data_IF_742853977838
#
_entry.id   IF_742853977838
#
_cell.length_a   1.000
_cell.length_b   1.000
_cell.length_c   1.000
_cell.angle_alpha   90.00
_cell.angle_beta   90.00
_cell.angle_gamma   90.00
#
_symmetry.space_group_name_H-M   'P 1'
#
loop_
_entity.id
_entity.type
_entity.pdbx_description
1 polymer ?
#
# COMPACT_ATOMS: atom_id res chain seq x y z
N UNK A 1 16.39 5.17 -27.44
CA UNK A 1 16.30 4.76 -26.38
C UNK A 1 17.42 4.25 -25.46
N UNK A 2 17.72 3.32 -25.42
CA UNK A 2 19.10 2.58 -24.94
C UNK A 2 19.62 3.12 -23.69
N UNK A 3 20.21 4.50 -24.05
CA UNK A 3 20.85 5.82 -23.74
C UNK A 3 19.77 5.88 -22.10
N UNK A 4 18.58 5.51 -22.22
CA UNK A 4 17.91 6.10 -20.77
C UNK A 4 17.17 5.33 -20.12
N UNK A 5 17.08 3.46 -20.97
CA UNK A 5 16.08 2.18 -20.35
C UNK A 5 16.59 2.17 -19.06
N UNK A 6 18.13 1.85 -18.96
CA UNK A 6 18.96 1.81 -17.33
C UNK A 6 19.04 3.03 -16.68
N UNK A 7 18.26 4.02 -16.98
CA UNK A 7 18.54 4.70 -16.08
C UNK A 7 17.06 5.02 -15.10
N UNK A 8 17.31 5.96 -13.66
CA UNK A 8 16.68 5.73 -12.86
C UNK A 8 15.46 7.15 -13.15
N UNK A 9 14.45 6.49 -12.72
CA UNK A 9 13.53 7.47 -13.70
C UNK A 9 13.39 8.82 -13.29
N UNK A 10 13.46 9.48 -12.06
CA UNK A 10 13.93 10.71 -11.33
C UNK A 10 15.06 11.19 -12.05
N UNK A 11 16.02 10.79 -12.43
CA UNK A 11 17.19 11.01 -13.36
C UNK A 11 16.73 11.59 -14.66
N UNK A 12 16.04 10.95 -15.55
CA UNK A 12 15.34 10.61 -16.84
C UNK A 12 14.25 12.56 -16.97
N UNK A 13 13.39 12.10 -15.45
CA UNK A 13 12.64 13.31 -15.57
C UNK A 13 13.76 14.61 -15.29
N UNK A 14 14.40 14.58 -14.35
CA UNK A 14 15.15 16.09 -14.77
C UNK A 14 16.27 16.31 -15.79
N UNK A 15 16.10 15.77 -16.45
CA UNK A 15 16.90 15.49 -18.13
C UNK A 15 15.32 16.09 -18.93
N UNK A 16 14.06 15.47 -18.84
CA UNK A 16 12.76 15.41 -19.48
C UNK A 16 11.78 16.00 -18.59
N UNK A 17 11.47 16.77 -18.42
CA UNK A 17 10.50 17.43 -17.26
C UNK A 17 9.03 17.23 -17.44
N UNK A 18 8.41 16.82 -19.36
CA UNK A 18 7.47 16.41 -19.87
C UNK A 18 7.05 15.01 -19.38
N UNK A 19 8.26 14.08 -18.88
CA UNK A 19 7.85 13.04 -18.83
C UNK A 19 7.33 12.60 -17.60
N UNK A 20 7.07 13.66 -16.62
CA UNK A 20 5.96 14.07 -15.24
C UNK A 20 4.69 13.75 -15.48
N UNK A 21 4.19 14.65 -16.45
CA UNK A 21 2.94 14.37 -16.95
C UNK A 21 2.91 13.21 -17.77
N UNK A 22 3.49 12.88 -18.55
CA UNK A 22 2.82 11.60 -18.96
C UNK A 22 2.75 10.72 -18.37
N UNK A 23 3.58 10.14 -17.11
CA UNK A 23 3.39 9.35 -16.29
C UNK A 23 2.27 9.75 -14.98
N UNK A 24 1.92 10.52 -14.78
CA UNK A 24 0.70 11.27 -14.05
C UNK A 24 -0.11 10.62 -15.18
N UNK A 25 -0.60 10.72 -16.39
CA UNK A 25 -1.78 10.52 -17.01
C UNK A 25 -2.01 8.75 -17.21
N UNK A 26 -1.17 8.05 -16.60
CA UNK A 26 -1.33 6.69 -16.49
C UNK A 26 -1.00 6.63 -14.86
N UNK A 27 -1.33 7.58 -14.08
CA UNK A 27 -1.49 7.71 -12.82
C UNK A 27 0.20 6.63 -12.06
N UNK A 28 0.74 6.87 -12.21
CA UNK A 28 2.27 6.56 -12.01
C UNK A 28 2.97 8.25 -11.51
N UNK A 29 2.64 8.29 -10.50
CA UNK A 29 3.52 9.06 -9.86
C UNK A 29 4.88 9.24 -9.70
N UNK A 30 5.65 9.08 -10.52
CA UNK A 30 6.87 8.92 -10.19
C UNK A 30 7.84 10.11 -9.92
N UNK A 31 7.67 11.25 -10.34
CA UNK A 31 8.38 12.53 -10.02
C UNK A 31 7.92 12.72 -8.05
N UNK A 32 6.77 12.43 -7.42
CA UNK A 32 6.59 12.28 -5.95
C UNK A 32 7.37 11.11 -5.41
N UNK A 33 7.37 9.75 -6.35
CA UNK A 33 7.50 8.40 -5.65
C UNK A 33 8.62 8.29 -4.92
N UNK A 34 8.31 7.72 -3.70
CA UNK A 34 9.42 7.24 -2.73
C UNK A 34 10.33 6.52 -3.02
N UNK A 35 10.03 5.88 -3.80
CA UNK A 35 11.06 4.43 -3.82
C UNK A 35 11.97 5.48 -4.97
N UNK A 36 11.98 5.69 -5.88
CA UNK A 36 12.72 6.73 -6.75
C UNK A 36 13.90 5.98 -7.64
N UNK A 37 14.18 4.75 -7.59
CA UNK A 37 14.94 4.16 -8.08
C UNK A 37 14.81 3.27 -9.35
N UNK A 38 13.91 2.99 -9.24
CA UNK A 38 13.13 2.34 -10.89
C UNK A 38 13.55 2.77 -11.70
N UNK A 39 14.22 1.48 -12.74
CA UNK A 39 14.47 2.03 -14.13
C UNK A 39 13.68 2.09 -15.20
N UNK A 40 13.64 3.16 -16.04
CA UNK A 40 12.99 3.74 -16.91
C UNK A 40 11.77 2.48 -17.66
N UNK A 41 12.80 1.41 -17.89
CA UNK A 41 12.46 0.09 -18.74
C UNK A 41 11.37 -0.73 -17.64
N UNK A 42 11.35 -0.36 -16.64
CA UNK A 42 10.67 -1.50 -14.94
C UNK A 42 9.88 -0.75 -15.17
N UNK A 43 9.80 0.55 -14.97
CA UNK A 43 8.21 1.52 -14.55
C UNK A 43 7.07 0.41 -14.99
N UNK A 44 6.99 0.19 -16.25
CA UNK A 44 5.77 -0.25 -16.82
C UNK A 44 5.52 -1.83 -15.98
N UNK A 45 6.55 -2.77 -15.76
CA UNK A 45 6.30 -3.93 -14.93
C UNK A 45 6.18 -3.88 -13.56
N UNK A 46 6.84 -2.86 -13.12
CA UNK A 46 6.73 -2.51 -11.53
C UNK A 46 4.80 -1.99 -11.52
N UNK A 47 4.45 -1.13 -12.16
CA UNK A 47 3.03 -0.74 -12.11
C UNK A 47 1.86 -1.54 -13.06
N UNK A 48 2.63 -2.75 -13.21
CA UNK A 48 1.40 -3.80 -13.69
C UNK A 48 0.60 -3.47 -14.84
N UNK A 49 1.24 -2.32 -15.52
CA UNK A 49 0.68 -2.12 -16.81
C UNK A 49 0.52 -2.64 -18.10
N UNK A 50 -1.13 -3.60 -19.06
CA UNK A 50 -1.50 -4.07 -19.69
C UNK A 50 -1.12 -3.81 -20.85
N UNK A 51 -0.39 -4.47 -22.14
CA UNK A 51 0.83 -4.53 -23.11
C UNK A 51 0.58 -3.48 -24.09
N UNK A 52 -1.23 -3.22 -23.95
CA UNK A 52 -1.46 -1.72 -25.33
C UNK A 52 -0.61 -0.76 -24.39
N UNK A 53 -1.28 -0.30 -23.02
CA UNK A 53 -1.08 0.89 -22.54
C UNK A 53 0.47 0.59 -22.41
N UNK A 54 0.98 -0.02 -22.11
CA UNK A 54 2.26 0.10 -22.11
C UNK A 54 3.37 0.24 -23.94
N UNK A 55 2.95 0.17 -24.54
CA UNK A 55 3.11 0.62 -25.91
C UNK A 55 2.91 2.12 -25.98
N UNK A 56 1.72 2.43 -25.80
CA UNK A 56 1.06 4.03 -25.97
C UNK A 56 2.06 4.53 -25.03
N UNK A 57 2.38 4.06 -23.80
CA UNK A 57 3.10 5.11 -22.96
C UNK A 57 4.75 4.91 -23.32
N UNK A 58 5.39 3.74 -23.54
CA UNK A 58 6.61 4.14 -24.14
C UNK A 58 7.13 4.88 -25.41
N UNK A 59 5.53 4.67 -26.05
CA UNK A 59 5.85 5.73 -27.53
C UNK A 59 6.22 7.35 -26.74
N UNK A 60 4.67 7.29 -25.75
CA UNK A 60 4.93 8.83 -25.60
C UNK A 60 5.96 9.26 -24.81
N UNK A 61 6.90 8.29 -24.29
CA UNK A 61 8.28 8.76 -23.62
C UNK A 61 9.11 8.97 -24.45
N UNK A 62 9.13 7.95 -25.58
CA UNK A 62 10.55 8.08 -26.61
C UNK A 62 10.21 9.68 -27.31
N UNK A 63 9.07 9.19 -27.57
CA UNK A 63 8.60 10.84 -28.72
C UNK A 63 8.73 11.95 -27.46
N UNK A 64 8.76 12.13 -26.55
CA UNK A 64 9.38 13.12 -25.48
C UNK A 64 10.72 13.42 -25.28
N UNK A 65 11.30 12.14 -24.96
CA UNK A 65 12.78 12.34 -25.28
C UNK A 65 13.47 12.71 -26.38
N UNK A 66 12.86 12.25 -27.98
CA UNK A 66 13.29 11.85 -28.92
C UNK A 66 12.03 12.71 -29.91
N UNK A 67 11.95 14.02 -29.92
CA UNK A 67 10.87 14.52 -30.53
C UNK A 67 10.81 14.36 -32.17
N UNK A 68 12.29 14.61 -32.55
CA UNK A 68 12.15 14.09 -33.85
C UNK A 68 11.94 12.89 -34.65
N UNK A 69 11.77 12.23 -33.42
CA UNK A 69 11.42 10.50 -33.80
C UNK A 69 10.10 10.28 -34.29
N UNK A 70 10.36 9.43 -35.71
CA UNK A 70 8.99 9.00 -36.52
C UNK A 70 8.26 7.56 -36.12
N UNK A 71 7.74 8.19 -34.92
CA UNK A 71 7.40 7.41 -34.34
C UNK A 71 5.25 7.68 -34.20
N UNK A 72 4.76 6.28 -34.34
CA UNK A 72 3.38 6.19 -34.12
C UNK A 72 3.32 6.04 -32.86
N UNK A 73 2.29 7.75 -32.31
CA UNK A 73 1.92 7.35 -30.51
C UNK A 73 0.68 6.84 -31.01
N UNK A 74 -0.04 6.27 -30.84
CA UNK A 74 -1.96 5.85 -30.12
C UNK A 74 -2.39 6.72 -29.91
N UNK A 75 -3.35 7.44 -30.57
CA UNK A 75 -4.31 8.41 -30.00
C UNK A 75 -5.00 8.21 -28.74
N UNK A 76 -4.80 8.51 -27.78
CA UNK A 76 -5.84 8.42 -26.61
C UNK A 76 -6.63 9.17 -26.12
N UNK A 77 -8.16 8.11 -25.48
CA UNK A 77 -9.23 9.37 -25.38
C UNK A 77 -9.13 10.20 -24.10
N UNK A 78 -8.11 10.26 -22.89
CA UNK A 78 -7.84 11.29 -22.09
C UNK A 78 -8.07 9.91 -20.47
N UNK A 79 -7.47 10.39 -19.56
CA UNK A 79 -7.50 9.16 -18.42
C UNK A 79 -7.62 7.88 -18.53
N UNK A 80 -7.28 7.10 -19.20
CA UNK A 80 -7.59 5.32 -19.24
C UNK A 80 -7.12 5.01 -17.58
N UNK A 81 -8.76 4.78 -17.01
CA UNK A 81 -8.25 3.93 -16.35
C UNK A 81 -7.93 2.61 -16.48
N UNK A 82 -6.00 2.90 -15.94
CA UNK A 82 -5.30 1.58 -16.31
C UNK A 82 -5.65 0.70 -15.05
N UNK A 83 -6.85 -0.58 -15.84
CA UNK A 83 -6.73 -2.05 -15.04
C UNK A 83 -5.54 -2.35 -14.48
N UNK A 84 -4.84 -2.71 -13.51
CA UNK A 84 -3.23 -2.89 -13.00
C UNK A 84 -4.17 -4.25 -12.88
N UNK A 85 -2.78 -5.44 -13.22
CA UNK A 85 -2.50 -6.77 -13.06
C UNK A 85 -1.35 -7.31 -12.68
N UNK A 86 -1.17 -7.37 -11.43
CA UNK A 86 -0.51 -7.97 -10.66
C UNK A 86 -0.61 -9.81 -10.60
N UNK A 87 1.08 -10.30 -10.46
CA UNK A 87 0.79 -11.76 -9.83
C UNK A 87 1.87 -11.27 -9.19
N UNK A 88 1.73 -11.55 -7.93
CA UNK A 88 3.26 -12.10 -7.18
C UNK A 88 3.49 -13.27 -7.05
N UNK A 89 4.54 -13.28 -5.91
CA UNK A 89 5.29 -14.73 -5.39
C UNK A 89 4.06 -14.97 -4.59
N UNK A 90 4.24 -16.12 -3.78
CA UNK A 90 3.46 -16.66 -2.83
C UNK A 90 3.66 -15.63 -1.38
N UNK A 91 4.79 -15.23 -0.94
CA UNK A 91 4.76 -14.33 0.31
C UNK A 91 3.94 -13.63 0.48
N UNK A 92 4.24 -12.98 -1.01
CA UNK A 92 3.99 -10.98 -1.38
C UNK A 92 2.38 -11.36 -1.38
N UNK A 93 1.27 -12.47 -2.01
CA UNK A 93 0.24 -12.58 -2.12
C UNK A 93 -0.31 -13.11 -0.60
N UNK A 94 0.37 -13.76 0.35
CA UNK A 94 0.00 -13.10 1.77
C UNK A 94 -0.67 -12.05 2.27
N UNK A 95 0.53 -11.40 2.26
CA UNK A 95 0.55 -10.35 2.46
C UNK A 95 -0.73 -9.08 1.82
N UNK A 96 -0.86 -8.96 0.51
CA UNK A 96 -2.07 -8.26 -0.59
C UNK A 96 -3.21 -9.20 -0.04
N UNK A 97 -3.44 -10.53 0.18
CA UNK A 97 -4.32 -11.12 1.01
C UNK A 97 -5.20 -10.52 2.16
N UNK A 98 -3.98 -10.12 3.15
CA UNK A 98 -4.14 -9.71 4.24
C UNK A 98 -4.68 -8.22 4.02
N UNK A 99 -4.16 -7.39 3.52
CA UNK A 99 -4.55 -6.05 3.31
C UNK A 99 -6.07 -5.98 2.58
N UNK A 100 -6.86 -7.39 2.47
CA UNK A 100 -8.06 -7.47 1.89
C UNK A 100 -9.08 -7.14 3.16
N UNK A 101 -8.57 -7.78 4.62
CA UNK A 101 -9.27 -8.05 5.52
C UNK A 101 -9.35 -6.22 6.41
N UNK A 102 -7.96 -5.79 6.15
CA UNK A 102 -7.89 -4.64 7.03
C UNK A 102 -8.32 -3.34 5.86
N UNK A 103 -8.52 -3.51 4.97
CA UNK A 103 -9.39 -2.25 3.95
C UNK A 103 -10.72 -2.29 4.14
N UNK A 104 -11.21 -3.78 4.39
CA UNK A 104 -12.60 -3.63 4.93
C UNK A 104 -12.78 -2.63 6.00
N UNK A 105 -12.39 -3.39 6.99
CA UNK A 105 -12.38 -2.40 8.63
C UNK A 105 -12.04 -0.74 8.63
N UNK A 106 -11.08 -0.62 7.50
CA UNK A 106 -11.12 1.25 7.37
C UNK A 106 -11.93 1.43 7.01
N UNK A 107 -12.45 0.70 5.83
CA UNK A 107 -13.46 1.51 5.04
C UNK A 107 -14.63 1.63 5.92
N UNK A 108 -14.97 1.22 7.05
CA UNK A 108 -16.21 1.32 8.43
C UNK A 108 -15.57 2.62 9.26
N UNK A 109 -14.54 2.94 9.05
CA UNK A 109 -14.01 3.86 10.28
C UNK A 109 -15.05 5.14 10.24
N UNK A 110 -15.81 5.63 8.99
CA UNK A 110 -16.32 6.47 9.30
C UNK A 110 -17.79 6.54 9.58
N UNK A 111 -18.19 5.39 9.12
CA UNK A 111 -19.36 4.78 9.56
C UNK A 111 -19.63 4.59 11.48
N UNK A 112 -18.29 4.40 11.88
CA UNK A 112 -17.75 4.12 13.42
C UNK A 112 -17.72 5.50 13.91
N UNK A 113 -16.85 6.19 13.38
CA UNK A 113 -16.61 7.85 13.99
C UNK A 113 -18.53 8.62 14.15
N UNK A 114 -19.12 8.40 12.82
CA UNK A 114 -20.71 8.85 13.03
C UNK A 114 -21.01 8.67 14.08
N UNK A 115 -20.99 7.20 14.25
CA UNK A 115 -21.90 6.30 15.11
C UNK A 115 -21.38 6.73 17.14
N UNK A 116 -20.28 7.18 16.93
CA UNK A 116 -19.23 7.32 17.95
C UNK A 116 -20.45 7.93 19.05
N UNK A 117 -20.10 7.35 20.24
CA UNK A 117 -20.79 7.37 21.34
C UNK A 117 -19.92 7.08 22.98
N UNK A 118 -19.15 7.80 23.83
CA UNK A 118 -18.15 7.60 24.39
C UNK A 118 -18.92 7.51 26.03
N UNK A 119 -20.07 7.96 25.95
CA UNK A 119 -20.68 8.00 27.42
C UNK A 119 -21.26 6.59 27.85
N UNK A 120 -21.52 5.88 26.43
CA UNK A 120 -21.81 4.40 26.78
C UNK A 120 -20.94 2.92 26.80
N UNK A 121 -20.75 2.20 27.49
CA UNK A 121 -19.72 1.16 27.46
C UNK A 121 -19.63 0.42 25.88
N UNK A 122 -20.97 0.09 25.52
CA UNK A 122 -21.25 -0.65 24.32
C UNK A 122 -20.29 0.57 23.22
N UNK A 123 -20.18 1.61 23.36
CA UNK A 123 -19.83 2.84 22.42
C UNK A 123 -18.06 2.96 22.19
N UNK A 124 -17.94 2.79 23.42
CA UNK A 124 -16.63 2.45 23.99
C UNK A 124 -15.75 1.40 23.98
N UNK A 125 -16.53 -0.62 23.86
CA UNK A 125 -16.29 -1.27 23.48
C UNK A 125 -15.91 -1.24 21.87
N UNK A 126 -16.85 -0.97 21.38
CA UNK A 126 -16.92 -0.84 19.48
C UNK A 126 -15.01 0.10 19.05
N UNK A 127 -14.69 1.04 20.09
CA UNK A 127 -13.54 1.25 19.77
C UNK A 127 -12.50 0.38 19.95
N UNK A 128 -12.54 0.00 21.21
CA UNK A 128 -11.53 -0.87 21.56
C UNK A 128 -11.53 -2.35 21.27
N UNK A 129 -12.18 -3.12 20.40
CA UNK A 129 -12.55 -4.01 19.71
C UNK A 129 -11.97 -3.55 18.38
N UNK A 130 -12.40 -2.68 17.49
CA UNK A 130 -11.46 -2.27 16.42
C UNK A 130 -10.06 -1.94 16.37
N UNK A 131 -9.48 -1.31 17.83
CA UNK A 131 -7.98 -1.05 18.55
C UNK A 131 -7.70 -2.79 18.71
N UNK A 132 -8.12 -3.48 19.41
CA UNK A 132 -7.48 -5.42 19.35
C UNK A 132 -7.71 -5.73 17.70
N UNK A 133 -8.53 -5.33 16.62
CA UNK A 133 -7.87 -5.69 15.61
C UNK A 133 -6.89 -4.69 15.02
N UNK A 134 -6.82 -3.70 14.99
CA UNK A 134 -5.72 -3.22 14.78
C UNK A 134 -3.82 -3.53 15.09
N UNK A 135 -3.77 -3.41 16.04
CA UNK A 135 -3.10 -3.87 17.06
C UNK A 135 -2.37 -5.69 17.32
N UNK A 136 -3.51 -6.13 16.88
CA UNK A 136 -3.19 -7.84 16.73
C UNK A 136 -3.01 -8.07 15.32
N UNK A 137 -3.91 -8.01 14.22
CA UNK A 137 -4.16 -8.16 12.94
C UNK A 137 -3.24 -7.17 12.25
N UNK A 138 -3.58 -6.04 12.00
CA UNK A 138 -2.46 -5.37 11.35
C UNK A 138 -1.03 -5.29 12.26
N UNK A 139 -1.14 -5.05 13.12
CA UNK A 139 0.46 -5.15 13.39
C UNK A 139 1.28 -5.50 13.86
N UNK A 140 0.98 -6.39 15.09
CA UNK A 140 1.55 -8.00 15.46
C UNK A 140 1.66 -8.66 14.12
N UNK A 141 0.86 -9.11 13.41
CA UNK A 141 0.88 -9.93 12.51
C UNK A 141 1.09 -9.64 11.29
N UNK A 142 0.34 -8.81 10.57
CA UNK A 142 0.70 -7.94 9.35
C UNK A 142 1.67 -7.48 9.65
N UNK A 143 1.96 -6.21 9.90
CA UNK A 143 3.37 -5.45 9.83
C UNK A 143 4.50 -6.01 10.22
N UNK A 144 4.44 -6.84 11.22
CA UNK A 144 5.64 -7.84 11.83
C UNK A 144 6.05 -8.59 10.45
N UNK A 145 5.37 -9.25 9.40
CA UNK A 145 5.92 -9.98 8.70
C UNK A 145 6.65 -9.34 7.73
N UNK A 146 5.83 -8.38 7.35
CA UNK A 146 7.09 -7.00 6.72
C UNK A 146 8.24 -6.64 7.28
N UNK A 147 8.10 -6.17 8.51
CA UNK A 147 9.39 -4.97 9.06
C UNK A 147 10.07 -6.28 9.75
N UNK A 148 9.96 -7.54 10.31
CA UNK A 148 10.60 -8.46 10.86
C UNK A 148 11.32 -9.37 10.02
N UNK A 149 10.66 -9.65 8.77
CA UNK A 149 10.84 -10.96 7.62
C UNK A 149 11.60 -9.97 6.33
N UNK A 150 10.21 -9.40 5.79
CA UNK A 150 10.44 -9.34 4.55
C UNK A 150 11.45 -8.11 4.20
N UNK A 151 11.31 -6.81 4.85
CA UNK A 151 11.91 -6.05 4.42
C UNK A 151 14.05 -5.90 5.59
N UNK A 152 13.98 -7.28 5.73
CA UNK A 152 15.55 -7.52 6.39
C UNK A 152 16.28 -8.30 4.90
N UNK A 153 15.85 -8.55 4.08
CA UNK A 153 16.39 -8.80 2.40
C UNK A 153 16.75 -7.66 1.88
N UNK A 154 16.25 -6.24 2.47
CA UNK A 154 16.70 -4.98 1.69
C UNK A 154 17.54 -4.02 2.65
N UNK A 155 18.39 -2.95 2.24
CA UNK A 155 18.67 -2.19 3.03
C UNK A 155 17.31 -1.21 3.99
N UNK A 156 17.44 -1.25 4.74
CA UNK A 156 16.24 -0.81 6.03
C UNK A 156 16.81 1.03 6.18
N UNK A 157 18.13 1.21 5.73
CA UNK A 157 18.33 2.78 5.49
C UNK A 157 17.92 3.03 4.73
N UNK A 158 17.35 2.24 3.52
CA UNK A 158 16.96 3.38 2.01
C UNK A 158 15.67 3.91 2.29
N UNK A 159 15.85 4.90 1.75
CA UNK A 159 14.61 5.68 1.87
C UNK A 159 13.04 5.33 1.66
N UNK A 160 13.29 4.63 0.48
CA UNK A 160 11.75 3.89 0.66
C UNK A 160 11.43 2.92 1.87
N UNK A 161 12.40 2.01 2.42
CA UNK A 161 12.18 1.10 3.59
C UNK A 161 11.80 2.17 4.64
N UNK A 162 12.39 2.98 4.95
CA UNK A 162 12.14 3.85 5.85
C UNK A 162 11.11 4.87 5.99
N UNK A 163 10.69 4.76 4.61
CA UNK A 163 9.36 6.07 4.71
C UNK A 163 8.03 5.07 5.26
N UNK A 164 8.02 3.33 4.75
CA UNK A 164 7.14 2.57 5.15
C UNK A 164 6.69 2.38 6.24
N UNK A 165 8.26 2.37 7.74
CA UNK A 165 8.64 2.32 9.03
C UNK A 165 7.55 3.10 9.33
N UNK A 166 8.05 4.60 8.78
CA UNK A 166 7.40 6.31 8.94
C UNK A 166 6.27 6.01 9.63
N UNK A 167 5.28 5.63 8.59
CA UNK A 167 4.16 5.36 8.37
C UNK A 167 3.77 4.29 9.24
N UNK A 168 4.06 3.44 9.48
CA UNK A 168 3.73 2.48 10.62
C UNK A 168 4.01 3.32 12.33
N UNK A 169 5.09 3.99 12.25
CA UNK A 169 5.24 4.45 13.78
C UNK A 169 4.13 5.42 13.68
N UNK A 170 3.37 6.07 13.21
CA UNK A 170 2.37 6.86 12.53
C UNK A 170 0.89 6.07 12.82
N UNK A 171 0.97 5.01 12.30
CA UNK A 171 -0.14 4.85 13.00
C UNK A 171 -0.28 3.98 14.12
N UNK A 172 1.02 3.72 15.20
CA UNK A 172 1.33 3.18 16.15
C UNK A 172 0.90 4.40 17.10
N UNK A 173 1.29 5.56 16.92
CA UNK A 173 0.81 6.49 17.47
C UNK A 173 -0.73 7.61 17.51
N UNK A 174 -1.33 6.94 16.26
CA UNK A 174 -2.73 7.43 15.92
C UNK A 174 -3.60 6.10 17.08
N UNK A 175 -3.13 5.01 16.83
CA UNK A 175 -3.65 3.92 17.90
C UNK A 175 -3.69 4.69 19.62
N UNK A 176 -2.19 5.07 19.57
CA UNK A 176 -2.14 5.48 21.42
C UNK A 176 -2.82 6.14 21.68
N UNK A 177 -3.40 7.44 20.52
CA UNK A 177 -4.18 8.74 21.32
C UNK A 177 -5.64 8.07 21.14
N UNK A 178 -6.32 7.18 20.21
CA UNK A 178 -7.45 6.70 20.29
C UNK A 178 -7.71 6.07 21.58
N UNK A 179 -6.60 5.32 22.34
CA UNK A 179 -6.99 4.89 23.27
C UNK A 179 -7.01 5.73 24.41
N UNK A 180 -6.08 6.91 24.26
CA UNK A 180 -6.14 7.74 25.53
C UNK A 180 -7.50 9.01 25.16
N UNK A 181 -8.21 9.24 24.06
CA UNK A 181 -9.37 9.35 23.97
C UNK A 181 -10.57 8.54 24.71
N UNK A 182 -10.46 7.29 24.54
CA UNK A 182 -11.12 6.26 25.37
C UNK A 182 -11.44 6.44 26.27
N UNK A 183 -10.27 6.94 26.63
CA UNK A 183 -9.94 6.76 28.23
C UNK A 183 -10.72 8.04 29.04
N UNK A 184 -10.43 9.27 28.82
CA UNK A 184 -10.73 10.54 28.99
C UNK A 184 -11.93 10.92 28.43
N UNK A 185 -12.48 9.91 27.82
CA UNK A 185 -14.24 10.02 26.99
C UNK A 185 -14.02 11.41 25.73
N UNK A 186 -12.92 11.39 25.41
CA UNK A 186 -12.81 12.78 24.27
C UNK A 186 -13.02 12.17 23.24
N UNK A 187 -14.17 12.35 22.74
CA UNK A 187 -14.78 12.42 21.21
C UNK A 187 -14.13 12.78 20.28
N UNK A 188 -13.88 13.86 20.21
CA UNK A 188 -13.37 14.74 19.33
C UNK A 188 -12.23 13.88 18.89
N UNK A 189 -11.21 13.55 19.81
CA UNK A 189 -9.96 12.88 20.13
C UNK A 189 -9.74 11.64 19.47
N UNK A 190 -11.05 10.71 19.94
CA UNK A 190 -11.04 9.31 18.99
C UNK A 190 -11.74 9.70 17.62
N UNK A 191 -12.44 10.69 17.11
CA UNK A 191 -12.59 10.65 16.04
C UNK A 191 -11.34 11.24 14.69
N UNK A 192 -10.72 12.42 15.47
CA UNK A 192 -9.64 12.92 14.91
C UNK A 192 -8.81 11.91 14.34
N UNK A 193 -8.30 11.21 15.30
CA UNK A 193 -7.04 9.94 15.12
C UNK A 193 -7.65 8.45 14.91
N UNK A 194 -8.88 8.63 14.53
CA UNK A 194 -9.35 7.41 13.76
C UNK A 194 -9.72 7.66 12.40
N UNK A 195 -10.03 8.87 11.67
CA UNK A 195 -10.30 9.66 10.40
C UNK A 195 -8.69 9.50 10.02
N UNK A 196 -7.75 10.21 10.62
CA UNK A 196 -6.56 10.03 10.61
C UNK A 196 -5.52 8.74 10.03
N UNK A 197 -5.68 7.68 11.35
CA UNK A 197 -5.58 6.71 11.02
C UNK A 197 -5.82 6.02 9.19
N UNK A 198 -7.51 6.24 9.23
CA UNK A 198 -7.58 5.69 8.02
C UNK A 198 -7.26 6.35 6.78
N UNK A 199 -6.93 7.93 6.22
CA UNK A 199 -6.28 8.24 5.62
C UNK A 199 -4.95 7.77 5.21
N UNK A 200 -4.08 7.33 6.38
CA UNK A 200 -2.90 7.04 6.69
C UNK A 200 -2.85 5.38 5.83
N UNK A 201 -3.73 4.81 6.49
CA UNK A 201 -3.50 3.39 6.00
C UNK A 201 -4.16 3.03 4.49
N UNK A 202 -5.17 3.72 3.68
CA UNK A 202 -5.56 4.19 2.17
C UNK A 202 -4.41 4.49 1.93
N UNK A 203 -3.71 5.13 1.99
CA UNK A 203 -2.34 5.54 1.09
C UNK A 203 -1.46 4.83 1.09
N UNK A 204 -1.29 4.45 2.30
CA UNK A 204 -0.14 3.01 2.62
C UNK A 204 0.01 1.93 2.34
N UNK A 205 -1.56 1.32 2.25
CA UNK A 205 -1.33 0.14 1.94
C UNK A 205 -1.61 -0.10 0.26
N UNK A 206 -2.22 1.23 -0.54
CA UNK A 206 -1.94 1.73 -1.98
C UNK A 206 -0.75 1.36 -2.39
N UNK A 207 0.05 2.30 -2.33
CA UNK A 207 1.33 2.40 -2.26
C UNK A 207 2.62 0.61 -1.78
N UNK A 208 1.82 0.10 -1.12
CA UNK A 208 2.56 -1.23 -0.66
C UNK A 208 1.97 -2.37 -1.92
N UNK A 209 1.14 -2.74 -2.23
CA UNK A 209 -0.06 -3.52 -3.50
C UNK A 209 0.89 -2.31 -4.41
N UNK A 210 0.72 -1.66 -5.02
CA UNK A 210 0.94 -1.35 -6.02
C UNK A 210 2.35 -0.31 -6.84
N UNK A 211 3.06 -0.34 -5.63
CA UNK A 211 4.70 -0.29 -5.83
C UNK A 211 5.83 -0.86 -5.08
N UNK A 212 5.39 -0.98 -3.96
CA UNK A 212 6.41 -1.27 -3.02
C UNK A 212 6.70 -2.57 -2.97
N UNK A 213 5.44 -3.69 -3.23
CA UNK A 213 5.37 -5.14 -3.19
C UNK A 213 5.50 -5.53 -4.43
N UNK A 214 5.50 -4.74 -5.63
CA UNK A 214 5.85 -5.48 -6.88
C UNK A 214 7.42 -5.07 -7.41
N UNK A 215 8.08 -3.95 -6.54
CA UNK A 215 9.28 -3.90 -6.85
C UNK A 215 10.52 -4.90 -5.39
N UNK A 216 9.93 -5.30 -4.17
CA UNK A 216 10.37 -6.04 -3.48
C UNK A 216 10.52 -7.60 -4.08
N UNK A 217 9.26 -7.81 -4.76
CA UNK A 217 9.18 -9.28 -5.42
C UNK A 217 9.78 -9.71 -6.52
N UNK A 218 10.22 -8.17 -7.31
CA UNK A 218 11.49 -8.81 -8.44
C UNK A 218 12.82 -8.30 -8.22
N UNK A 219 12.88 -8.12 -6.57
CA UNK A 219 14.08 -8.15 -6.25
C UNK A 219 15.09 -8.82 -4.87
N UNK A 220 13.55 -10.06 -4.71
CA UNK A 220 14.20 -11.31 -4.34
C UNK A 220 14.04 -12.16 -4.85
N UNK A 221 15.18 -13.48 -4.41
CA UNK A 221 15.13 -14.81 -5.15
C UNK A 221 14.58 -15.74 -4.58
N UNK A 222 14.41 -16.50 -5.83
CA UNK A 222 13.40 -17.79 -5.21
C UNK A 222 13.78 -18.52 -3.97
N UNK A 223 15.25 -18.50 -3.34
CA UNK A 223 15.65 -18.95 -2.27
C UNK A 223 14.84 -18.77 -1.12
N UNK A 224 15.00 -17.32 -1.40
CA UNK A 224 14.41 -16.12 -0.42
C UNK A 224 12.99 -15.90 -0.10
N UNK A 225 12.20 -16.03 -1.60
CA UNK A 225 10.84 -16.71 -1.66
C UNK A 225 10.53 -17.93 -1.04
N UNK A 226 11.12 -18.89 -0.94
CA UNK A 226 10.76 -19.88 -0.26
C UNK A 226 11.00 -19.91 1.32
N UNK A 227 12.20 -18.97 1.87
CA UNK A 227 12.20 -18.95 3.66
C UNK A 227 11.21 -17.80 3.80
N UNK A 228 10.67 -17.11 2.95
CA UNK A 228 9.75 -15.75 3.66
C UNK A 228 8.50 -16.74 3.79
N UNK A 229 8.15 -17.64 2.60
CA UNK A 229 6.94 -18.48 2.23
C UNK A 229 7.03 -19.10 4.01
N UNK A 230 8.11 -19.95 3.88
CA UNK A 230 7.99 -20.79 5.02
C UNK A 230 7.56 -19.64 6.73
N UNK A 231 8.83 -18.84 7.16
CA UNK A 231 8.66 -18.31 8.13
C UNK A 231 7.31 -17.78 8.58
N UNK A 232 6.69 -17.13 7.12
CA UNK A 232 4.91 -16.42 7.19
C UNK A 232 3.98 -17.41 7.48
N UNK A 233 4.06 -18.68 7.66
CA UNK A 233 3.40 -20.02 7.85
C UNK A 233 3.99 -20.24 9.43
N UNK A 234 4.96 -19.80 10.04
CA UNK A 234 5.70 -19.97 11.28
C UNK A 234 4.82 -18.81 11.92
N UNK A 235 4.69 -17.54 12.18
CA UNK A 235 4.03 -16.34 12.21
C UNK A 235 2.64 -16.82 12.39
N UNK A 236 1.92 -17.36 11.39
CA UNK A 236 0.04 -17.98 11.33
C UNK A 236 0.39 -18.90 11.93
N UNK A 237 1.21 -20.12 12.44
CA UNK A 237 0.79 -20.61 13.28
C UNK A 237 0.84 -20.18 14.64
N UNK A 238 1.95 -19.40 15.34
CA UNK A 238 1.28 -18.69 16.16
C UNK A 238 0.49 -18.15 16.18
N UNK A 239 0.13 -17.45 15.91
CA UNK A 239 -1.28 -16.53 16.10
C UNK A 239 -2.35 -17.36 15.76
N UNK A 240 -2.60 -18.56 15.09
CA UNK A 240 -3.74 -19.63 15.21
C UNK A 240 -4.85 -18.99 14.95
N UNK A 241 -5.52 -19.21 15.12
CA UNK A 241 -7.25 -18.55 14.61
C UNK A 241 -7.64 -16.78 14.32
N UNK A 242 -6.46 -16.47 13.81
CA UNK A 242 -6.40 -15.06 13.82
C UNK A 242 -7.43 -14.79 12.92
N UNK A 243 -6.81 -15.11 11.53
CA UNK A 243 -7.81 -14.46 10.03
C UNK A 243 -9.02 -15.18 10.43
N UNK A 244 -9.52 -16.19 10.53
CA UNK A 244 -10.80 -16.79 11.16
C UNK A 244 -11.94 -15.45 12.29
N UNK A 245 -11.10 -15.57 13.03
CA UNK A 245 -11.52 -14.51 14.11
C UNK A 245 -11.94 -13.65 13.77
N UNK A 246 -10.99 -12.51 13.09
CA UNK A 246 -10.81 -11.32 12.50
C UNK A 246 -11.88 -11.13 11.64
N UNK A 247 -11.85 -12.10 10.37
CA UNK A 247 -12.43 -12.35 9.54
C UNK A 247 -14.29 -12.30 10.31
N UNK A 248 -14.45 -12.86 10.81
CA UNK A 248 -15.91 -12.87 11.38
C UNK A 248 -16.27 -11.52 12.11
N UNK A 249 -15.47 -11.10 13.07
CA UNK A 249 -15.70 -9.72 13.73
C UNK A 249 -15.76 -8.69 12.59
N UNK A 250 -14.90 -8.60 11.64
CA UNK A 250 -15.33 -6.87 10.58
C UNK A 250 -16.55 -7.26 9.92
N UNK A 251 -16.87 -8.86 9.64
CA UNK A 251 -18.49 -9.24 8.97
C UNK A 251 -19.98 -8.31 10.30
N UNK A 252 -19.18 -8.94 11.21
CA UNK A 252 -20.43 -8.57 12.29
C UNK A 252 -20.61 -6.92 12.31
N UNK A 253 -19.22 -6.27 12.05
CA UNK A 253 -19.44 -4.45 11.66
C UNK A 253 -19.91 -4.23 10.55
N UNK A 254 -19.47 -5.28 9.48
CA UNK A 254 -20.15 -4.63 7.95
C UNK A 254 -21.49 -4.91 8.29
N UNK A 255 -22.87 -5.92 9.14
CA UNK A 255 -23.62 -6.21 8.98
C UNK A 255 -24.38 -5.48 9.56
N UNK A 256 -23.98 -4.42 10.87
CA UNK A 256 -24.18 -3.46 11.69
C UNK A 256 -24.01 -1.81 10.97
N UNK A 257 -23.60 -1.41 10.70
CA UNK A 257 -23.04 -0.46 9.60
C UNK A 257 -24.15 -0.26 7.98
N UNK A 258 -23.89 -1.62 7.27
CA UNK A 258 -24.03 -1.73 5.89
C UNK A 258 -25.34 -2.43 5.41
N UNK A 259 -26.10 -3.29 6.78
CA UNK A 259 -27.41 -3.48 6.25
C UNK A 259 -28.65 -3.00 6.93
#
# INVERSE_FOLDING_TARGET
MEKYLNKGIKDVIIEHPTLEAILDDYDIGCGTCMVGTCLLKDIVKVHGLPPDTERALMSRITKAIYPDAEIDVPEEDGKTQVERTFVYSPPIQILVDEHKLIKRLIALIPCITESLDLATESGRQLVLDGIDFIKTYADSFHHAKEEDLLFKYFDEDSEIVSAFHEDHVRARDHVKNILEGVSDQDRVKVAEHLEAYNELLQGHIKREDEILYPWMDRNISSEQEAELASSFGEVADRFGDVNERYEAFVQRLEKSFLD
#
